data_IF_509929300618
#
_entry.id   IF_509929300618
#
_cell.length_a   1.000
_cell.length_b   1.000
_cell.length_c   1.000
_cell.angle_alpha   90.00
_cell.angle_beta   90.00
_cell.angle_gamma   90.00
#
_symmetry.space_group_name_H-M   'P 1'
#
loop_
_entity.id
_entity.type
_entity.pdbx_description
1 polymer ?
#
# COMPACT_ATOMS: atom_id res chain seq x y z
N UNK A 1 -15.81 24.76 17.82
CA UNK A 1 -15.06 25.69 17.51
C UNK A 1 -14.23 25.22 16.36
N UNK A 2 -14.98 25.37 15.37
CA UNK A 2 -14.14 25.33 13.72
C UNK A 2 -12.94 25.67 13.88
N UNK A 3 -12.15 25.01 14.03
CA UNK A 3 -10.50 25.47 13.53
C UNK A 3 -10.26 25.42 11.88
N UNK A 4 -10.47 26.37 11.11
CA UNK A 4 -10.04 26.59 10.01
C UNK A 4 -8.36 26.56 9.82
N UNK A 5 -8.02 25.28 9.83
CA UNK A 5 -6.37 25.00 9.75
C UNK A 5 -6.25 25.53 8.00
N UNK A 6 -5.88 26.66 7.96
CA UNK A 6 -5.56 27.17 6.89
C UNK A 6 -4.60 26.40 6.13
N UNK A 7 -4.89 25.80 4.48
CA UNK A 7 -3.52 24.98 4.19
C UNK A 7 -4.17 23.76 3.16
N UNK A 8 -4.79 23.18 4.89
CA UNK A 8 -5.37 21.97 4.17
C UNK A 8 -6.43 21.47 3.21
N UNK A 9 -6.19 20.29 2.32
CA UNK A 9 -7.58 19.94 1.57
C UNK A 9 -8.53 19.16 2.61
N UNK A 10 -9.63 19.29 1.69
CA UNK A 10 -11.07 18.30 2.67
C UNK A 10 -10.86 17.32 2.46
N UNK A 11 -9.90 16.49 1.60
CA UNK A 11 -9.58 14.69 1.77
C UNK A 11 -8.76 14.74 2.72
N UNK A 12 -7.74 15.94 2.77
CA UNK A 12 -6.65 15.48 3.88
C UNK A 12 -7.79 15.68 5.40
N UNK A 13 -8.47 16.50 5.53
CA UNK A 13 -9.08 16.38 6.94
C UNK A 13 -9.84 15.69 7.23
N UNK A 14 -10.55 14.78 5.80
CA UNK A 14 -11.81 13.66 6.14
C UNK A 14 -10.42 12.83 6.50
N UNK A 15 -9.68 12.74 5.92
CA UNK A 15 -8.33 11.45 6.41
C UNK A 15 -7.91 11.58 7.92
N UNK A 16 -8.16 12.63 8.35
CA UNK A 16 -7.63 13.13 9.80
C UNK A 16 -8.85 12.58 10.34
N UNK A 17 -9.96 12.39 10.15
CA UNK A 17 -11.50 12.70 10.88
C UNK A 17 -11.35 11.53 10.63
N UNK A 18 -11.32 10.40 9.30
CA UNK A 18 -11.14 9.04 9.46
C UNK A 18 -10.24 8.02 10.71
N UNK A 19 -9.08 8.53 11.18
CA UNK A 19 -7.84 8.25 11.69
C UNK A 19 -8.37 8.04 13.05
N UNK A 20 -8.87 9.93 13.51
CA UNK A 20 -9.20 10.25 14.75
C UNK A 20 -10.71 9.02 15.08
N UNK A 21 -11.60 8.79 14.41
CA UNK A 21 -12.50 7.46 14.59
C UNK A 21 -12.26 6.56 15.17
N UNK A 22 -11.16 5.74 14.42
CA UNK A 22 -10.51 4.36 14.45
C UNK A 22 -9.27 4.23 15.26
N UNK A 23 -8.31 5.52 15.75
CA UNK A 23 -7.60 5.59 16.35
C UNK A 23 -7.89 5.82 17.81
N UNK A 24 -6.91 5.46 18.88
CA UNK A 24 -7.55 5.77 20.58
C UNK A 24 -5.99 6.45 20.96
N UNK A 25 -5.22 5.80 20.42
CA UNK A 25 -3.76 6.24 20.74
C UNK A 25 -3.38 7.70 20.38
N UNK A 26 -2.20 8.42 20.62
CA UNK A 26 -1.16 9.38 20.47
C UNK A 26 -1.24 10.08 18.48
N UNK A 27 -2.30 10.89 18.45
CA UNK A 27 -2.07 11.56 17.17
C UNK A 27 -1.41 12.71 17.06
N UNK A 28 -0.58 13.26 16.28
CA UNK A 28 0.45 14.49 16.38
C UNK A 28 -0.17 14.82 15.14
N UNK A 29 -0.81 16.46 14.01
CA UNK A 29 -0.68 17.02 12.81
C UNK A 29 0.18 17.93 13.07
N UNK A 30 1.07 17.94 11.69
CA UNK A 30 1.68 18.86 10.86
C UNK A 30 2.88 18.72 11.86
N UNK A 31 3.60 17.96 12.42
CA UNK A 31 5.06 17.34 12.87
C UNK A 31 6.30 18.36 12.26
N UNK A 32 6.64 18.35 13.11
CA UNK A 32 8.32 19.09 12.33
C UNK A 32 9.45 18.94 13.45
N UNK A 33 8.92 18.38 14.15
CA UNK A 33 10.08 17.79 15.07
C UNK A 33 11.10 16.41 14.62
N UNK A 34 10.20 15.49 14.25
CA UNK A 34 11.31 14.20 13.34
C UNK A 34 12.11 14.33 12.64
N UNK A 35 11.73 15.47 11.19
CA UNK A 35 12.11 15.60 10.52
C UNK A 35 13.28 17.36 10.52
N UNK A 36 13.30 18.19 11.08
CA UNK A 36 14.35 18.77 12.05
C UNK A 36 13.29 20.36 10.73
N UNK A 37 12.78 20.39 11.26
CA UNK A 37 11.55 21.49 10.44
C UNK A 37 10.71 21.35 9.29
N UNK A 38 10.89 20.18 8.35
CA UNK A 38 9.96 19.17 7.34
C UNK A 38 8.75 18.80 8.40
N UNK A 39 7.59 19.46 7.63
CA UNK A 39 6.86 19.19 8.44
C UNK A 39 5.92 17.35 8.16
N UNK A 40 5.29 16.43 8.56
CA UNK A 40 4.66 15.34 8.41
C UNK A 40 3.27 15.62 8.81
N UNK A 41 2.34 15.05 7.52
CA UNK A 41 0.78 15.71 8.32
C UNK A 41 0.51 15.39 9.37
N UNK A 42 0.85 13.74 9.52
CA UNK A 42 0.09 13.15 10.79
C UNK A 42 1.45 11.98 10.87
N UNK A 43 1.17 12.05 12.46
CA UNK A 43 1.84 11.12 13.08
C UNK A 43 0.91 10.48 13.98
N UNK A 44 1.46 9.17 14.26
CA UNK A 44 0.86 7.88 15.01
C UNK A 44 2.35 7.22 15.97
N UNK A 45 2.63 7.84 16.98
CA UNK A 45 3.96 7.93 17.63
C UNK A 45 4.05 6.41 18.29
N UNK A 46 2.65 5.96 18.57
CA UNK A 46 2.45 4.61 19.39
C UNK A 46 2.81 3.33 18.55
N UNK A 47 2.72 3.88 17.30
CA UNK A 47 2.61 2.75 16.36
C UNK A 47 4.00 2.95 15.11
N UNK A 48 4.61 3.50 15.60
CA UNK A 48 5.94 4.39 14.63
C UNK A 48 5.79 4.55 12.96
N UNK A 49 4.41 5.54 13.37
CA UNK A 49 3.98 5.56 11.52
C UNK A 49 3.95 6.89 11.63
N UNK A 50 3.98 7.53 10.42
CA UNK A 50 4.01 8.81 9.69
C UNK A 50 2.82 8.74 8.63
N UNK A 51 2.31 9.93 7.88
CA UNK A 51 1.23 9.74 6.73
C UNK A 51 1.00 10.89 6.31
N UNK A 52 1.56 10.93 4.75
CA UNK A 52 1.61 12.15 4.07
C UNK A 52 0.46 12.25 2.97
N UNK A 53 -0.20 13.10 2.98
CA UNK A 53 -1.07 13.37 2.02
C UNK A 53 -0.56 14.37 0.55
N UNK A 54 -0.49 13.88 -0.58
CA UNK A 54 0.35 14.44 -1.37
C UNK A 54 -0.58 14.89 -2.36
N UNK A 55 -0.84 16.36 -2.22
CA UNK A 55 -1.62 16.92 -3.58
C UNK A 55 -1.14 16.84 -4.93
N UNK A 56 -1.76 16.31 -5.52
CA UNK A 56 -1.11 17.02 -6.98
C UNK A 56 -0.38 18.45 -7.35
N UNK A 57 -1.07 19.36 -6.98
CA UNK A 57 -0.76 20.53 -7.53
C UNK A 57 0.98 20.71 -6.45
N UNK A 58 0.61 20.30 -5.56
CA UNK A 58 2.28 20.69 -4.25
C UNK A 58 3.71 19.78 -4.90
N UNK A 59 2.83 18.95 -4.98
CA UNK A 59 4.12 17.45 -5.43
C UNK A 59 3.89 17.30 -6.98
N UNK A 60 3.72 18.16 -7.82
CA UNK A 60 4.33 18.29 -9.33
C UNK A 60 5.89 18.40 -8.94
N UNK A 61 6.52 17.88 -10.60
CA UNK A 61 7.79 18.18 -10.96
C UNK A 61 8.22 19.67 -10.96
N UNK A 62 7.17 20.87 -11.16
CA UNK A 62 7.47 21.73 -10.93
C UNK A 62 7.72 22.52 -9.67
N UNK A 63 7.81 21.70 -8.75
CA UNK A 63 7.72 21.96 -7.41
C UNK A 63 8.73 21.31 -6.19
N UNK A 64 8.80 19.94 -6.59
CA UNK A 64 9.74 18.81 -6.01
C UNK A 64 10.65 17.80 -7.11
N UNK A 65 11.87 17.53 -6.65
CA UNK A 65 12.84 17.36 -7.04
C UNK A 65 12.16 15.53 -7.64
N UNK A 66 12.34 14.68 -8.51
CA UNK A 66 12.52 13.24 -8.94
C UNK A 66 12.43 12.29 -7.65
N UNK A 67 13.41 12.83 -6.60
CA UNK A 67 13.75 12.04 -5.68
C UNK A 67 13.38 12.52 -4.32
N UNK A 68 12.40 13.77 -4.15
CA UNK A 68 12.28 14.14 -3.03
C UNK A 68 11.29 13.09 -2.00
N UNK A 69 10.39 12.32 -2.39
CA UNK A 69 9.39 11.41 -1.77
C UNK A 69 10.35 10.16 -1.19
N UNK A 70 11.19 10.00 -2.21
CA UNK A 70 11.98 9.06 -1.35
C UNK A 70 13.34 9.21 -0.41
N UNK A 71 13.73 10.68 -0.39
CA UNK A 71 14.13 10.89 0.30
C UNK A 71 13.57 11.48 1.67
N UNK A 72 12.88 11.94 1.71
CA UNK A 72 11.53 12.12 2.78
C UNK A 72 11.20 10.73 3.30
N UNK A 73 11.17 9.29 2.64
CA UNK A 73 10.37 8.28 3.13
C UNK A 73 12.16 7.25 4.08
N UNK A 74 13.08 7.57 3.43
CA UNK A 74 14.56 7.23 3.80
C UNK A 74 15.10 8.33 4.93
N UNK A 75 14.79 9.13 5.63
CA UNK A 75 14.74 10.36 6.71
C UNK A 75 13.80 9.71 7.69
N UNK A 76 12.38 9.85 7.46
CA UNK A 76 11.40 8.91 8.41
C UNK A 76 12.06 7.64 8.75
N UNK A 77 12.06 6.63 7.75
CA UNK A 77 12.89 5.73 8.52
C UNK A 77 14.04 5.47 9.38
N UNK A 78 15.01 6.31 9.05
CA UNK A 78 15.75 6.69 10.01
C UNK A 78 15.88 7.09 11.30
N UNK A 79 14.60 7.97 11.23
CA UNK A 79 13.98 8.67 12.76
C UNK A 79 13.14 7.45 13.26
N UNK A 80 12.74 5.81 12.63
CA UNK A 80 12.27 4.78 13.18
C UNK A 80 10.51 4.48 13.14
N UNK A 81 10.48 5.18 12.24
CA UNK A 81 9.10 5.41 11.62
C UNK A 81 9.06 4.84 10.28
N UNK A 82 7.83 4.26 10.09
CA UNK A 82 6.83 3.83 8.94
C UNK A 82 6.64 5.27 8.52
N UNK A 83 7.07 5.52 6.90
CA UNK A 83 6.18 6.57 6.03
C UNK A 83 5.36 6.32 5.08
N UNK A 84 4.27 6.45 5.48
CA UNK A 84 3.17 6.08 3.98
C UNK A 84 2.44 7.42 3.06
N UNK A 85 2.94 7.61 1.91
CA UNK A 85 2.23 8.53 1.12
C UNK A 85 1.22 7.77 0.37
N UNK A 86 -0.01 8.95 0.84
CA UNK A 86 -1.15 8.83 0.64
C UNK A 86 -1.20 9.58 -0.93
N UNK A 87 -1.76 9.65 -2.17
CA UNK A 87 -1.95 10.63 -2.97
C UNK A 87 -2.98 10.80 -3.59
N UNK A 88 -3.90 12.17 -4.08
CA UNK A 88 -4.66 12.46 -4.08
C UNK A 88 -5.26 11.83 -5.30
N UNK A 89 -4.83 11.08 -6.01
CA UNK A 89 -5.28 9.83 -7.25
C UNK A 89 -5.84 8.84 -6.46
N UNK A 90 -5.44 8.54 -5.66
CA UNK A 90 -6.00 7.47 -4.45
C UNK A 90 -7.18 6.59 -4.22
N UNK A 91 -7.98 5.96 -4.78
CA UNK A 91 -9.32 5.60 -3.61
C UNK A 91 -8.91 5.37 -2.48
N UNK A 92 -9.63 6.46 -2.18
CA UNK A 92 -9.99 6.50 -0.49
C UNK A 92 -10.89 4.91 0.14
N UNK A 93 -11.56 4.32 -0.58
CA UNK A 93 -12.24 3.43 -0.02
C UNK A 93 -10.86 2.29 0.54
N UNK A 94 -10.21 1.83 -0.93
CA UNK A 94 -8.75 1.40 -0.24
C UNK A 94 -8.07 2.09 0.92
N UNK A 95 -7.15 3.01 -0.03
CA UNK A 95 -7.18 3.82 1.24
C UNK A 95 -7.21 3.30 2.83
N UNK A 96 -8.55 3.58 3.16
CA UNK A 96 -9.12 3.66 4.46
C UNK A 96 -9.22 2.37 5.10
N UNK A 97 -9.50 1.09 4.29
CA UNK A 97 -9.18 -0.01 4.38
C UNK A 97 -8.06 -0.58 4.77
N UNK A 98 -6.65 -0.44 4.27
CA UNK A 98 -5.48 0.13 4.45
C UNK A 98 -4.86 0.41 5.54
N UNK A 99 -5.94 1.69 6.01
CA UNK A 99 -5.23 2.36 7.09
C UNK A 99 -5.85 1.27 8.36
N UNK A 100 -7.01 0.88 8.17
CA UNK A 100 -7.31 -0.03 9.30
C UNK A 100 -6.87 -1.37 9.72
N UNK A 101 -6.33 -1.47 8.79
CA UNK A 101 -5.30 -2.70 8.84
C UNK A 101 -3.82 -2.41 9.74
N UNK A 102 -3.51 -1.57 9.55
CA UNK A 102 -2.41 -0.60 10.02
C UNK A 102 -2.48 -0.28 11.57
N UNK A 103 -4.24 0.34 11.50
CA UNK A 103 -4.57 0.59 13.18
C UNK A 103 -5.10 -0.55 14.09
N UNK A 104 -4.93 -1.89 13.23
CA UNK A 104 -5.25 -2.81 14.04
C UNK A 104 -6.82 -3.06 14.23
N UNK A 105 -7.95 -2.17 13.26
CA UNK A 105 -8.92 -2.42 13.73
C UNK A 105 -9.88 -2.92 12.34
N UNK A 106 -9.11 -3.33 11.47
CA UNK A 106 -9.72 -4.42 10.53
C UNK A 106 -10.02 -5.84 11.38
N UNK A 107 -11.19 -6.24 10.29
CA UNK A 107 -11.81 -7.71 10.72
C UNK A 107 -10.58 -8.35 10.31
N UNK A 108 -10.77 -9.57 11.13
CA UNK A 108 -9.91 -10.96 11.30
C UNK A 108 -10.38 -11.88 11.03
N UNK A 109 -9.49 -12.31 9.79
CA UNK A 109 -9.86 -14.18 9.62
C UNK A 109 -9.03 -14.80 9.09
N UNK A 110 -8.86 -15.67 9.91
CA UNK A 110 -7.72 -16.70 10.16
C UNK A 110 -7.24 -18.05 9.03
N UNK A 111 -6.54 -18.09 8.20
CA UNK A 111 -6.08 -18.41 7.04
C UNK A 111 -6.58 -20.38 6.72
N UNK A 112 -6.12 -20.60 8.13
CA UNK A 112 -6.53 -21.83 8.83
C UNK A 112 -7.86 -22.20 8.68
N UNK A 113 -8.75 -21.04 8.71
CA UNK A 113 -10.14 -21.34 8.40
C UNK A 113 -11.13 -21.59 6.96
N UNK A 114 -9.68 -20.91 5.57
CA UNK A 114 -10.29 -20.47 4.43
C UNK A 114 -9.69 -22.00 3.73
N UNK A 115 -9.99 -21.92 2.60
CA UNK A 115 -10.48 -23.14 1.74
C UNK A 115 -9.39 -22.16 0.63
N UNK A 116 -8.29 -22.92 0.12
CA UNK A 116 -8.11 -22.45 -0.75
C UNK A 116 -8.44 -22.97 -2.27
N UNK A 117 -8.35 -22.37 -3.29
CA UNK A 117 -8.87 -22.42 -5.12
C UNK A 117 -7.89 -22.03 -6.09
N UNK A 118 -8.01 -22.79 -7.33
CA UNK A 118 -7.00 -21.82 -8.68
C UNK A 118 -8.60 -21.20 -8.74
N UNK A 119 -8.59 -19.92 -9.14
CA UNK A 119 -9.69 -18.98 -9.58
C UNK A 119 -9.29 -18.44 -11.21
N UNK A 120 -9.90 -18.06 -11.68
CA UNK A 120 -9.36 -17.24 -12.88
C UNK A 120 -9.10 -15.92 -12.27
N UNK A 121 -8.89 -15.38 -13.55
CA UNK A 121 -7.74 -13.73 -12.86
C UNK A 121 -9.21 -12.50 -12.55
N UNK A 122 -8.93 -12.53 -10.91
CA UNK A 122 -9.41 -11.74 -9.67
C UNK A 122 -9.56 -10.75 -10.47
N UNK A 123 -10.13 -9.78 -11.60
CA UNK A 123 -9.78 -8.45 -12.31
C UNK A 123 -10.75 -7.47 -11.21
N UNK A 124 -11.93 -7.98 -11.27
CA UNK A 124 -13.04 -7.04 -10.18
C UNK A 124 -12.67 -7.03 -8.80
N UNK A 125 -12.22 -8.47 -8.20
CA UNK A 125 -11.60 -7.92 -6.89
C UNK A 125 -10.48 -7.78 -6.28
N UNK A 126 -9.76 -7.54 -7.55
CA UNK A 126 -8.14 -6.58 -7.18
C UNK A 126 -8.36 -4.62 -7.76
N UNK A 127 -9.32 -4.43 -8.52
CA UNK A 127 -9.98 -3.28 -8.84
C UNK A 127 -10.44 -3.00 -7.26
N UNK A 128 -11.45 -3.26 -6.66
CA UNK A 128 -11.62 -2.81 -5.84
C UNK A 128 -10.84 -2.83 -4.52
N UNK A 129 -10.18 -3.56 -4.50
CA UNK A 129 -8.91 -4.06 -3.14
C UNK A 129 -7.64 -3.42 -3.33
N UNK A 130 -6.99 -3.22 -4.39
CA UNK A 130 -5.28 -3.38 -4.20
C UNK A 130 -5.19 -1.75 -4.78
N UNK A 131 -4.39 -1.32 -3.88
CA UNK A 131 -3.99 0.14 -4.45
C UNK A 131 -3.48 0.39 -5.57
N UNK A 132 -2.40 -0.29 -6.44
CA UNK A 132 -2.50 -0.09 -7.55
C UNK A 132 -3.61 -1.02 -9.01
N UNK A 133 -4.56 -1.12 -8.31
CA UNK A 133 -5.80 -1.70 -9.34
C UNK A 133 -5.36 -3.84 -9.38
N UNK A 134 -6.35 -3.84 -10.77
CA UNK A 134 -5.55 -5.55 -10.69
C UNK A 134 -4.28 -5.71 -11.73
N UNK A 135 -4.23 -4.60 -12.92
CA UNK A 135 -3.21 -5.07 -14.05
C UNK A 135 -3.22 -5.62 -14.29
N UNK A 136 -2.29 -6.14 -15.50
CA UNK A 136 -2.38 -6.95 -16.69
C UNK A 136 -2.86 -8.63 -16.12
N UNK A 137 -3.77 -9.10 -17.08
CA UNK A 137 -3.85 -10.38 -16.99
C UNK A 137 -3.32 -11.57 -16.51
N UNK A 138 -2.97 -12.90 -15.62
CA UNK A 138 -1.96 -13.33 -14.77
C UNK A 138 -2.64 -14.90 -15.08
N UNK A 139 -1.75 -15.61 -15.54
CA UNK A 139 -1.68 -17.58 -15.90
C UNK A 139 -2.29 -17.62 -13.99
N UNK A 140 -1.22 -17.49 -13.07
CA UNK A 140 -1.21 -18.25 -11.76
C UNK A 140 -2.01 -17.42 -10.83
N UNK A 141 -3.82 -17.74 -10.19
CA UNK A 141 -4.35 -17.24 -9.70
C UNK A 141 -4.70 -18.16 -8.46
N UNK A 142 -4.53 -17.76 -7.32
CA UNK A 142 -5.51 -18.78 -6.08
C UNK A 142 -5.71 -17.25 -5.18
N UNK A 143 -7.03 -18.31 -4.99
CA UNK A 143 -8.13 -17.42 -3.92
C UNK A 143 -8.31 -18.43 -2.50
N UNK A 144 -8.41 -17.51 -1.60
CA UNK A 144 -8.92 -18.10 -0.09
C UNK A 144 -9.86 -17.50 0.01
N UNK A 145 -11.15 -18.76 0.05
CA UNK A 145 -12.85 -18.65 0.18
C UNK A 145 -12.73 -18.55 2.23
N UNK A 146 -14.08 -18.04 2.41
CA UNK A 146 -13.81 -18.33 3.37
C UNK A 146 -15.54 -17.93 4.01
N UNK A 147 -16.35 -19.30 4.13
CA UNK A 147 -18.40 -18.72 4.03
C UNK A 147 -18.16 -18.58 2.62
N UNK A 148 -17.64 -19.58 1.46
CA UNK A 148 -17.82 -19.36 0.31
C UNK A 148 -17.37 -18.01 -0.58
N UNK A 149 -17.18 -17.03 0.39
CA UNK A 149 -16.55 -15.84 -0.53
C UNK A 149 -15.63 -15.97 -0.46
N UNK A 150 -14.82 -15.13 -1.77
CA UNK A 150 -13.56 -14.62 -1.95
C UNK A 150 -12.99 -13.77 -0.61
N UNK A 151 -12.19 -13.74 -0.04
CA UNK A 151 -11.61 -13.07 1.28
C UNK A 151 -10.16 -12.85 1.04
N UNK A 152 -9.31 -13.65 0.35
CA UNK A 152 -8.02 -12.99 -0.15
C UNK A 152 -7.25 -13.90 -1.71
N UNK A 153 -6.70 -13.10 -2.52
CA UNK A 153 -6.01 -13.77 -3.58
C UNK A 153 -4.65 -13.29 -3.99
N UNK A 154 -4.45 -14.16 -4.44
CA UNK A 154 -2.43 -13.85 -5.34
C UNK A 154 -2.64 -14.27 -6.36
N UNK A 155 -1.86 -13.75 -7.24
CA UNK A 155 -1.63 -13.71 -8.48
C UNK A 155 -0.02 -13.26 -8.96
N UNK A 156 0.29 -14.59 -10.10
CA UNK A 156 1.09 -14.75 -10.46
C UNK A 156 1.70 -14.67 -11.83
N UNK A 157 2.64 -14.08 -12.89
CA UNK A 157 2.52 -14.04 -13.89
C UNK A 157 4.23 -14.78 -14.17
N UNK A 158 5.00 -14.76 -15.63
CA UNK A 158 5.90 -15.12 -16.16
C UNK A 158 7.12 -13.36 -15.76
N UNK A 159 8.43 -13.53 -15.34
CA UNK A 159 8.70 -13.02 -14.52
C UNK A 159 8.78 -11.81 -16.07
N UNK A 160 8.53 -10.35 -15.95
CA UNK A 160 8.26 -9.11 -16.99
C UNK A 160 10.13 -8.76 -17.33
N UNK A 161 10.59 -8.21 -15.99
CA UNK A 161 11.73 -7.27 -15.86
C UNK A 161 13.15 -8.11 -15.60
N UNK A 162 13.03 -8.96 -14.74
CA UNK A 162 14.09 -9.90 -14.16
C UNK A 162 14.21 -10.84 -14.52
N UNK A 163 14.84 -11.71 -15.39
CA UNK A 163 14.82 -13.07 -15.88
C UNK A 163 15.91 -14.12 -15.49
N UNK A 164 16.36 -13.27 -14.20
CA UNK A 164 16.68 -14.49 -13.02
C UNK A 164 16.16 -15.49 -12.62
N UNK A 165 14.42 -14.56 -12.61
CA UNK A 165 13.59 -15.60 -11.88
C UNK A 165 12.30 -15.53 -13.12
N UNK A 166 11.78 -17.35 -12.68
CA UNK A 166 10.52 -17.70 -13.95
C UNK A 166 9.56 -16.53 -13.44
N UNK A 167 9.09 -16.11 -12.06
CA UNK A 167 7.90 -16.18 -11.74
C UNK A 167 8.04 -14.69 -11.41
N UNK A 168 6.91 -13.84 -11.22
CA UNK A 168 6.78 -12.42 -10.67
C UNK A 168 5.52 -12.74 -9.77
N UNK A 169 5.66 -12.30 -8.24
CA UNK A 169 4.77 -12.50 -7.54
C UNK A 169 3.37 -10.89 -7.97
N UNK A 170 2.42 -10.90 -8.49
CA UNK A 170 2.13 -9.32 -9.38
C UNK A 170 1.34 -9.11 -8.10
N UNK A 171 0.17 -9.86 -7.08
CA UNK A 171 -0.59 -9.35 -6.54
C UNK A 171 -0.70 -9.98 -5.48
N UNK A 172 -1.05 -9.59 -4.15
CA UNK A 172 -1.68 -9.83 -3.31
C UNK A 172 -2.42 -8.93 -2.68
N UNK A 173 -3.88 -9.33 -2.25
CA UNK A 173 -4.89 -8.26 -1.59
C UNK A 173 -6.09 -9.23 -0.76
N UNK A 174 -6.37 -8.75 -0.21
CA UNK A 174 -7.77 -8.91 1.14
C UNK A 174 -8.62 -8.07 0.26
N UNK A 175 -9.71 -8.83 1.21
CA UNK A 175 -11.02 -8.14 1.00
C UNK A 175 -11.20 -6.91 1.80
N UNK A 176 -11.88 -5.78 1.25
CA UNK A 176 -11.86 -4.66 2.45
C UNK A 176 -12.44 -5.20 3.60
N UNK A 177 -11.44 -4.17 4.48
CA UNK A 177 -11.70 -3.89 5.95
C UNK A 177 -11.29 -5.04 6.48
N UNK A 178 -10.88 -6.01 5.86
CA UNK A 178 -10.50 -7.65 6.14
C UNK A 178 -9.02 -7.66 6.27
N UNK A 179 -8.30 -8.59 7.28
CA UNK A 179 -7.17 -9.10 7.30
C UNK A 179 -7.11 -10.37 7.38
N UNK A 180 -6.92 -10.96 6.74
CA UNK A 180 -6.39 -12.30 6.64
C UNK A 180 -5.16 -12.86 7.20
N UNK A 181 -5.16 -13.19 8.56
CA UNK A 181 -4.04 -13.52 9.39
C UNK A 181 -3.53 -14.84 8.74
N UNK A 182 -2.21 -15.26 8.34
CA UNK A 182 -1.43 -16.25 7.45
C UNK A 182 -1.78 -16.34 6.13
N UNK A 183 -2.89 -15.55 5.31
CA UNK A 183 -3.27 -15.71 4.37
C UNK A 183 -2.15 -15.57 3.35
N UNK A 184 -1.51 -14.73 2.87
CA UNK A 184 -0.31 -14.58 1.95
C UNK A 184 0.74 -15.84 2.29
N UNK A 185 1.06 -16.11 3.32
CA UNK A 185 2.03 -17.52 3.64
C UNK A 185 1.01 -18.51 2.90
N UNK A 186 -0.15 -18.96 3.29
CA UNK A 186 -0.71 -20.15 2.79
C UNK A 186 -0.93 -20.17 1.62
N UNK A 187 -1.08 -18.75 0.65
CA UNK A 187 -1.77 -18.61 -0.94
C UNK A 187 -0.12 -18.81 -1.34
N UNK A 188 1.06 -18.28 -0.75
CA UNK A 188 2.21 -18.40 -1.45
C UNK A 188 3.08 -19.99 -1.31
N UNK A 189 2.90 -20.66 -0.11
CA UNK A 189 3.04 -21.94 0.00
C UNK A 189 2.67 -22.73 -1.08
N UNK A 190 1.21 -22.94 -1.19
CA UNK A 190 -0.23 -23.23 -1.85
C UNK A 190 0.73 -23.25 -3.31
N UNK A 191 1.31 -22.08 -3.74
CA UNK A 191 1.36 -22.10 -4.90
C UNK A 191 2.99 -22.87 -5.55
N UNK A 192 3.68 -23.29 -4.77
CA UNK A 192 4.65 -24.11 -4.46
C UNK A 192 6.05 -23.23 -5.93
N UNK A 193 5.84 -22.52 -5.87
CA UNK A 193 7.30 -21.43 -6.51
C UNK A 193 8.16 -20.99 -6.18
N UNK A 194 9.39 -21.47 -6.86
CA UNK A 194 11.01 -21.48 -6.02
C UNK A 194 11.97 -20.38 -6.80
N UNK A 195 11.16 -19.82 -7.87
CA UNK A 195 12.01 -19.04 -8.30
C UNK A 195 11.03 -17.67 -8.73
N UNK A 196 10.76 -16.79 -7.78
CA UNK A 196 9.62 -15.95 -7.51
C UNK A 196 10.60 -14.65 -7.27
N UNK A 197 10.56 -13.38 -8.07
CA UNK A 197 10.96 -12.06 -7.47
C UNK A 197 9.04 -11.40 -7.25
N UNK A 198 8.97 -10.47 -6.53
CA UNK A 198 7.89 -9.25 -6.40
C UNK A 198 8.90 -7.80 -6.46
N UNK A 199 8.20 -6.70 -6.67
CA UNK A 199 8.18 -5.61 -6.72
C UNK A 199 7.78 -5.05 -5.38
N UNK A 200 8.28 -3.96 -4.47
CA UNK A 200 7.54 -3.51 -3.28
C UNK A 200 7.22 -1.91 -3.34
N UNK A 201 6.00 -1.76 -3.17
CA UNK A 201 5.59 -0.17 -3.41
C UNK A 201 6.24 0.58 -2.06
N UNK A 202 7.16 1.57 -2.56
CA UNK A 202 7.52 1.79 -0.70
C UNK A 202 6.82 3.06 -0.28
N UNK A 203 5.75 3.63 -1.02
CA UNK A 203 5.41 4.68 -0.92
C UNK A 203 4.27 3.84 0.57
N UNK A 204 4.04 2.66 0.46
CA UNK A 204 3.24 1.83 1.69
C UNK A 204 3.81 0.48 2.40
N UNK A 205 4.77 0.05 2.27
CA UNK A 205 5.71 -1.00 2.43
C UNK A 205 6.95 -0.65 3.02
N UNK A 206 7.60 -1.51 4.04
CA UNK A 206 8.76 -1.53 3.99
C UNK A 206 9.11 -2.96 3.66
N UNK A 207 8.44 -3.96 3.40
CA UNK A 207 8.79 -5.31 2.52
C UNK A 207 8.28 -6.33 3.50
N UNK A 208 7.89 -5.96 4.38
CA UNK A 208 7.77 -6.97 5.53
C UNK A 208 6.76 -8.65 5.29
N UNK A 209 5.74 -8.13 4.99
CA UNK A 209 5.08 -8.96 3.69
C UNK A 209 6.59 -10.22 3.43
N UNK A 210 7.30 -9.58 2.38
CA UNK A 210 7.96 -10.29 1.21
C UNK A 210 9.00 -11.36 2.73
N UNK A 211 9.29 -10.58 3.71
CA UNK A 211 10.42 -11.13 4.48
C UNK A 211 9.53 -12.25 5.10
N UNK A 212 8.31 -12.07 5.54
CA UNK A 212 7.63 -13.29 6.45
C UNK A 212 7.41 -14.47 5.29
N UNK A 213 7.58 -14.55 3.63
CA UNK A 213 7.36 -15.08 3.11
C UNK A 213 8.68 -15.77 2.34
N UNK A 214 9.61 -15.37 3.12
CA UNK A 214 11.20 -15.52 2.71
C UNK A 214 11.92 -15.09 1.76
N UNK A 215 11.50 -13.51 1.11
CA UNK A 215 12.07 -12.86 -0.12
C UNK A 215 13.39 -12.48 0.56
N UNK A 216 14.03 -12.47 -0.19
CA UNK A 216 15.94 -11.36 0.01
C UNK A 216 15.42 -10.41 -0.74
N UNK A 217 15.78 -9.28 0.18
CA UNK A 217 15.88 -7.66 -1.29
C UNK A 217 17.32 -7.93 -1.70
N UNK A 218 17.30 -7.83 -3.19
CA UNK A 218 17.84 -7.21 -3.96
C UNK A 218 18.36 -6.43 -3.96
N UNK A 219 17.25 -4.95 -4.22
CA UNK A 219 18.06 -3.90 -4.81
C UNK A 219 16.58 -2.63 -4.49
N UNK A 220 16.73 -1.47 -4.34
CA UNK A 220 15.87 -0.83 -4.76
C UNK A 220 16.05 -0.17 -6.12
N UNK A 221 14.95 0.35 -7.06
CA UNK A 221 14.80 0.73 -8.18
C UNK A 221 14.92 2.30 -8.00
N UNK A 222 15.12 2.62 -8.71
CA UNK A 222 14.81 4.37 -9.25
C UNK A 222 13.13 4.65 -8.74
N UNK A 223 13.19 6.23 -7.92
CA UNK A 223 11.72 6.35 -8.29
C UNK A 223 10.64 6.32 -9.28
N UNK A 224 9.61 6.04 -9.36
CA UNK A 224 8.87 6.02 -10.65
C UNK A 224 8.02 7.02 -10.33
N UNK A 225 7.41 7.24 -11.70
CA UNK A 225 6.74 8.35 -12.08
C UNK A 225 5.53 8.42 -13.12
N UNK A 226 4.52 9.20 -12.40
CA UNK A 226 3.32 9.11 -13.35
C UNK A 226 2.93 10.69 -14.11
N UNK A 227 1.73 10.57 -15.07
CA UNK A 227 1.62 11.87 -15.32
C UNK A 227 0.15 12.07 -14.93
N UNK A 228 -0.19 13.54 -14.56
CA UNK A 228 -1.68 14.12 -13.75
C UNK A 228 -1.89 15.55 -14.26
N UNK A 229 -2.87 15.51 -15.10
CA UNK A 229 -3.40 16.93 -15.38
C UNK A 229 -4.91 17.43 -14.65
N UNK A 230 -4.79 16.88 -13.12
CA UNK A 230 -6.01 17.66 -12.40
C UNK A 230 -6.84 16.38 -12.34
N UNK A 231 -7.14 15.74 -13.10
CA UNK A 231 -8.69 15.13 -13.73
C UNK A 231 -8.43 13.76 -13.72
N UNK A 232 -7.15 13.60 -14.62
CA UNK A 232 -6.28 12.17 -15.29
C UNK A 232 -5.47 11.94 -14.28
N UNK A 233 -5.18 10.73 -14.16
CA UNK A 233 -3.90 10.26 -13.78
C UNK A 233 -3.22 8.93 -14.46
N UNK A 234 -2.01 8.69 -14.94
CA UNK A 234 -1.56 7.60 -15.76
C UNK A 234 -0.15 7.57 -15.63
N UNK A 235 0.12 5.95 -15.50
CA UNK A 235 1.70 5.59 -15.37
C UNK A 235 2.29 5.82 -16.36
N UNK A 236 3.26 5.99 -16.79
CA UNK A 236 4.14 5.62 -17.77
C UNK A 236 4.14 4.90 -18.62
N UNK A 237 3.49 3.94 -18.76
CA UNK A 237 2.97 2.46 -19.15
C UNK A 237 1.61 2.88 -19.91
N UNK A 238 0.63 3.89 -19.85
CA UNK A 238 -0.60 4.11 -19.91
C UNK A 238 -0.33 5.23 -20.86
N UNK A 239 0.49 5.96 -21.29
CA UNK A 239 0.65 7.17 -22.33
C UNK A 239 1.72 6.98 -23.60
#
# INVERSE_FOLDING_TARGET
QCFHVLGKSQKELDLVKFIKQNYQGWIELSDRSILEGRELDIVLPDLGLAIEYNGNYWHSQAKVTKYYHQQKTNDVEQSGYQLIHIYEHNNLNIVKSRLLQKLKKSQKIYARNCVIKSIQFPKEFLEQTHLQGAGAPTKLNYGLFYNGELVACMTFAPSRFNKDFEYELVRYSSALNTTVVGGASKLFKHANLHSVVSYCARDWSQGQLYKQLGFELLYSTEPNYCYTNHMEHKTRYQC
#
